data_IF_941510616279
#
_entry.id   IF_941510616279
#
_cell.length_a   1.000
_cell.length_b   1.000
_cell.length_c   1.000
_cell.angle_alpha   90.00
_cell.angle_beta   90.00
_cell.angle_gamma   90.00
#
_symmetry.space_group_name_H-M   'P 1'
#
loop_
_entity.id
_entity.type
_entity.pdbx_description
1 polymer ?
#
# COMPACT_ATOMS: atom_id res chain seq x y z
N UNK A 1 36.01 -0.90 11.65
CA UNK A 1 35.66 -0.91 11.08
C UNK A 1 34.62 0.55 9.93
N UNK A 2 33.96 1.10 10.98
CA UNK A 2 32.92 2.25 10.88
C UNK A 2 34.21 3.46 9.93
N UNK A 3 35.34 3.34 10.94
CA UNK A 3 36.31 4.71 9.91
C UNK A 3 36.90 4.35 8.89
N UNK A 4 37.06 2.66 8.77
CA UNK A 4 37.25 2.44 7.24
C UNK A 4 36.20 2.68 6.05
N UNK A 5 35.26 2.64 6.72
CA UNK A 5 33.98 3.13 5.73
C UNK A 5 33.84 4.07 5.48
N UNK A 6 34.04 5.26 6.66
CA UNK A 6 33.81 6.30 6.28
C UNK A 6 35.16 6.91 5.36
N UNK A 7 36.33 6.45 5.68
CA UNK A 7 37.33 6.98 4.59
C UNK A 7 37.26 6.67 3.43
N UNK A 8 37.12 5.54 3.19
CA UNK A 8 36.19 5.13 1.83
C UNK A 8 35.29 5.82 0.62
N UNK A 9 34.07 6.31 1.99
CA UNK A 9 32.90 6.85 1.79
C UNK A 9 33.38 7.95 1.22
N UNK A 10 34.51 8.81 1.93
CA UNK A 10 34.87 10.50 1.42
C UNK A 10 35.68 10.33 0.89
N UNK A 11 36.75 9.20 0.26
CA UNK A 11 37.53 9.47 -1.14
C UNK A 11 36.62 9.37 -2.25
N UNK A 12 35.54 8.39 -1.98
CA UNK A 12 34.30 8.41 -3.26
C UNK A 12 33.97 9.79 -3.24
N UNK A 13 33.18 9.87 -2.28
CA UNK A 13 32.10 10.99 -2.15
C UNK A 13 32.89 12.82 -2.06
N UNK A 14 33.84 12.80 -1.33
CA UNK A 14 34.86 14.31 -1.42
C UNK A 14 33.55 14.57 0.10
N UNK A 15 32.41 14.75 -0.09
CA UNK A 15 32.15 15.41 1.14
C UNK A 15 30.70 14.47 1.80
N UNK A 16 30.38 14.73 2.91
CA UNK A 16 29.36 13.74 3.83
C UNK A 16 28.36 14.64 2.93
N UNK A 17 27.70 15.96 2.17
CA UNK A 17 26.87 16.24 1.64
C UNK A 17 26.90 15.56 0.57
N UNK A 18 27.70 15.65 -0.71
CA UNK A 18 27.73 14.82 -1.20
C UNK A 18 27.21 13.05 -1.74
N UNK A 19 28.08 12.72 -0.68
CA UNK A 19 27.52 11.25 -0.22
C UNK A 19 25.76 10.93 -0.21
N UNK A 20 25.47 11.59 1.10
CA UNK A 20 24.12 12.19 1.28
C UNK A 20 22.96 12.41 0.24
N UNK A 21 23.42 13.24 -0.56
CA UNK A 21 22.57 13.79 -1.84
C UNK A 21 22.61 12.32 -2.68
N UNK A 22 23.48 12.08 -3.10
CA UNK A 22 23.94 10.93 -3.97
C UNK A 22 22.83 9.70 -3.41
N UNK A 23 22.79 9.12 -1.95
CA UNK A 23 22.43 8.02 -1.61
C UNK A 23 20.73 8.27 -1.47
N UNK A 24 20.21 9.52 -1.49
CA UNK A 24 18.92 9.94 -1.24
C UNK A 24 18.10 9.92 -2.58
N UNK A 25 19.20 10.62 -3.63
CA UNK A 25 19.04 9.90 -5.26
C UNK A 25 18.48 8.67 -6.07
N UNK A 26 19.38 7.95 -5.60
CA UNK A 26 19.79 6.75 -5.38
C UNK A 26 18.38 5.70 -4.73
N UNK A 27 18.31 6.56 -3.57
CA UNK A 27 17.06 5.30 -3.39
C UNK A 27 15.60 6.00 -3.57
N UNK A 28 15.79 7.14 -4.29
CA UNK A 28 13.90 7.51 -4.72
C UNK A 28 14.40 7.22 -6.66
N UNK A 29 15.65 7.03 -7.20
CA UNK A 29 15.64 6.08 -8.50
C UNK A 29 15.62 4.90 -8.63
N UNK A 30 16.82 4.56 -8.63
CA UNK A 30 17.16 3.04 -8.77
C UNK A 30 16.86 2.05 -7.84
N UNK A 31 16.78 2.34 -6.39
CA UNK A 31 16.40 1.46 -5.53
C UNK A 31 17.44 1.03 -4.44
N UNK A 32 18.52 1.67 -5.02
CA UNK A 32 19.86 0.85 -4.44
C UNK A 32 20.54 2.14 -3.45
N UNK A 33 20.58 2.43 -2.56
CA UNK A 33 20.34 1.17 -1.26
C UNK A 33 18.57 0.97 -1.22
N UNK A 34 18.36 -0.18 -1.02
CA UNK A 34 16.67 -0.24 -0.76
C UNK A 34 16.39 -0.31 0.59
N UNK A 35 17.17 -0.04 1.88
CA UNK A 35 17.08 0.61 2.84
C UNK A 35 17.82 1.50 3.73
N UNK A 36 17.04 2.88 3.86
CA UNK A 36 17.95 3.84 4.88
C UNK A 36 17.55 3.98 6.22
N UNK A 37 18.79 4.00 6.84
CA UNK A 37 18.53 4.26 8.49
C UNK A 37 19.14 5.82 8.82
N UNK A 38 18.04 6.45 9.72
CA UNK A 38 18.10 7.37 9.74
C UNK A 38 17.63 7.92 11.45
N UNK A 39 18.23 8.78 11.85
CA UNK A 39 18.05 9.31 13.01
C UNK A 39 16.89 10.41 13.64
N UNK A 40 16.77 11.23 12.50
CA UNK A 40 16.41 12.54 13.33
C UNK A 40 16.39 13.24 11.32
N UNK A 41 17.33 12.98 10.51
CA UNK A 41 16.88 13.46 9.28
C UNK A 41 15.95 12.88 8.19
N UNK A 42 15.67 13.61 7.40
CA UNK A 42 14.53 13.03 6.59
C UNK A 42 13.07 13.30 6.79
N UNK A 43 12.66 13.26 7.81
CA UNK A 43 11.63 13.80 8.54
C UNK A 43 10.71 14.76 8.01
N UNK A 44 11.11 16.02 7.57
CA UNK A 44 11.31 16.58 6.71
C UNK A 44 11.61 17.21 5.49
N UNK A 45 11.12 17.65 4.38
CA UNK A 45 11.57 17.82 3.10
C UNK A 45 12.27 16.52 2.28
N UNK A 46 11.89 15.43 2.77
CA UNK A 46 11.83 14.27 2.06
C UNK A 46 11.17 13.69 1.49
N UNK A 47 11.51 13.73 -0.01
CA UNK A 47 10.14 13.22 -0.88
C UNK A 47 10.66 11.75 -1.98
N UNK A 48 9.76 10.66 -1.18
CA UNK A 48 10.48 9.28 -2.15
C UNK A 48 9.23 8.49 -1.87
N UNK A 49 8.28 8.62 -3.00
CA UNK A 49 6.59 8.17 -3.34
C UNK A 49 6.75 6.52 -3.20
N UNK A 50 8.27 6.01 -4.10
CA UNK A 50 8.40 4.98 -3.57
C UNK A 50 8.29 4.10 -2.77
N UNK A 51 8.88 4.66 -1.51
CA UNK A 51 9.21 4.13 0.03
C UNK A 51 8.03 3.67 0.81
N UNK A 52 7.80 2.44 0.64
CA UNK A 52 6.70 1.40 1.09
C UNK A 52 6.91 1.03 2.52
N UNK A 53 7.96 1.12 3.42
CA UNK A 53 7.69 1.09 4.56
C UNK A 53 8.35 1.87 5.80
N UNK A 54 8.07 2.21 6.39
CA UNK A 54 8.78 3.22 7.74
C UNK A 54 8.72 1.87 8.89
N UNK A 55 9.82 2.18 9.08
CA UNK A 55 10.50 1.05 10.55
C UNK A 55 10.60 2.64 11.94
N UNK A 56 9.63 2.11 12.67
CA UNK A 56 9.96 3.32 14.06
C UNK A 56 11.05 2.29 14.89
N UNK A 57 11.70 2.91 15.24
CA UNK A 57 12.77 2.68 16.07
C UNK A 57 13.19 3.58 17.17
N UNK A 58 12.42 4.56 17.40
CA UNK A 58 12.97 5.04 18.87
C UNK A 58 11.71 5.94 18.74
N UNK A 59 11.22 6.62 19.65
CA UNK A 59 10.05 7.40 20.27
C UNK A 59 10.25 9.01 19.08
N UNK A 60 9.15 9.06 18.51
CA UNK A 60 9.36 10.28 18.03
C UNK A 60 7.87 11.16 18.38
N UNK A 61 7.85 12.68 18.17
CA UNK A 61 7.21 13.53 18.58
C UNK A 61 5.82 13.32 18.25
N UNK A 62 4.40 13.38 18.39
CA UNK A 62 3.34 13.67 17.58
C UNK A 62 3.68 13.80 16.09
N UNK A 63 3.76 15.00 16.19
CA UNK A 63 4.04 16.24 14.77
C UNK A 63 5.16 15.50 14.04
N UNK A 64 6.18 14.60 14.26
CA UNK A 64 7.85 14.21 13.55
C UNK A 64 7.09 12.48 13.56
N UNK A 65 6.03 12.19 13.76
CA UNK A 65 5.50 11.05 13.45
C UNK A 65 4.55 11.22 12.41
N UNK A 66 3.64 11.82 12.62
CA UNK A 66 2.42 11.82 11.64
C UNK A 66 2.93 12.76 10.17
N UNK A 67 4.10 13.52 10.07
CA UNK A 67 5.37 13.56 9.09
C UNK A 67 6.12 12.30 8.49
N UNK A 68 6.41 11.62 9.21
CA UNK A 68 6.82 10.68 8.75
C UNK A 68 6.13 9.17 8.44
N UNK A 69 4.71 9.16 8.63
CA UNK A 69 3.64 8.28 8.04
C UNK A 69 3.00 8.72 6.67
N UNK A 70 3.14 10.69 6.79
CA UNK A 70 2.94 11.09 5.36
C UNK A 70 3.99 10.72 4.55
N UNK A 71 5.21 10.39 4.91
CA UNK A 71 6.31 10.00 3.43
C UNK A 71 6.40 8.53 3.13
N UNK A 72 5.53 7.70 3.93
CA UNK A 72 5.13 6.51 3.13
C UNK A 72 4.13 6.35 2.65
N UNK A 73 2.52 7.38 3.38
CA UNK A 73 1.36 6.73 2.50
C UNK A 73 1.34 7.79 1.53
N UNK A 74 2.11 7.57 0.25
CA UNK A 74 2.14 8.23 -1.42
C UNK A 74 1.57 7.65 -2.17
N UNK A 75 0.82 7.60 -2.85
CA UNK A 75 0.57 6.77 -4.57
C UNK A 75 2.02 6.82 -5.26
N UNK A 76 1.95 5.74 -5.68
CA UNK A 76 2.92 5.45 -6.78
C UNK A 76 2.59 4.58 -7.63
N UNK A 77 3.37 4.72 -9.00
CA UNK A 77 3.02 3.51 -9.74
C UNK A 77 4.36 3.12 -10.45
N UNK A 78 4.68 2.41 -10.26
CA UNK A 78 6.19 1.98 -11.41
C UNK A 78 5.55 0.91 -12.45
N UNK A 79 5.64 0.92 -13.64
CA UNK A 79 5.33 -0.13 -14.84
C UNK A 79 4.25 -0.77 -14.41
N UNK A 80 3.10 0.16 -14.06
CA UNK A 80 1.67 -0.60 -13.74
C UNK A 80 1.60 -1.54 -12.25
N UNK A 81 2.54 -1.09 -11.53
CA UNK A 81 2.68 -1.37 -9.70
C UNK A 81 2.24 -0.38 -9.10
N UNK A 82 1.04 -0.01 -9.05
CA UNK A 82 0.51 1.09 -8.05
C UNK A 82 0.49 0.41 -6.64
N UNK A 83 1.41 1.39 -6.04
CA UNK A 83 1.43 1.40 -4.66
C UNK A 83 0.50 2.12 -4.09
N UNK A 84 -0.80 1.66 -3.32
CA UNK A 84 -2.02 2.52 -2.99
C UNK A 84 -1.38 2.85 -1.98
N UNK A 85 -1.18 2.44 -0.51
CA UNK A 85 -0.18 2.61 0.84
C UNK A 85 1.17 2.14 1.17
N UNK A 86 1.20 2.72 2.25
CA UNK A 86 2.65 2.55 2.85
C UNK A 86 2.11 1.64 3.73
N UNK A 87 3.41 1.23 4.52
CA UNK A 87 3.46 0.27 5.49
C UNK A 87 3.97 0.90 6.99
N UNK A 88 3.79 0.81 8.11
CA UNK A 88 4.78 1.13 9.20
C UNK A 88 4.78 -0.10 10.48
N UNK A 89 5.92 -0.27 10.70
CA UNK A 89 6.64 -1.18 11.55
C UNK A 89 6.64 -0.28 13.05
N UNK A 90 5.76 -0.70 13.97
CA UNK A 90 6.47 0.53 14.94
C UNK A 90 6.90 -0.48 16.16
N UNK A 91 8.14 -0.81 16.38
CA UNK A 91 8.87 -1.32 17.85
C UNK A 91 8.62 -0.55 19.02
N UNK A 92 8.36 0.82 19.24
CA UNK A 92 8.78 1.99 20.28
C UNK A 92 6.71 1.74 20.95
N UNK A 93 5.46 1.25 20.18
CA UNK A 93 4.10 1.47 20.66
C UNK A 93 3.37 2.33 20.19
N UNK A 94 3.93 3.43 19.28
CA UNK A 94 3.93 4.87 19.07
C UNK A 94 2.15 4.41 18.81
N UNK A 95 1.53 3.49 18.05
CA UNK A 95 0.82 3.67 17.22
C UNK A 95 -0.47 3.64 18.12
N UNK A 96 -0.71 3.21 19.43
CA UNK A 96 -2.06 3.11 20.50
C UNK A 96 -2.33 5.03 20.62
N UNK A 97 -0.99 5.91 20.53
CA UNK A 97 -0.93 7.03 21.04
C UNK A 97 -1.23 8.19 19.49
N UNK A 98 -0.96 7.11 18.35
CA UNK A 98 -1.19 7.96 17.13
C UNK A 98 -3.37 8.40 16.93
N UNK A 99 -4.05 7.45 17.25
CA UNK A 99 -5.26 7.35 16.72
C UNK A 99 -5.73 8.38 17.54
N UNK A 100 -5.51 8.87 18.87
CA UNK A 100 -5.78 9.65 19.48
C UNK A 100 -4.96 11.01 19.04
N UNK A 101 -3.85 11.39 18.57
CA UNK A 101 -3.11 12.18 17.80
C UNK A 101 -3.64 12.58 16.25
N UNK A 102 -4.29 11.90 15.92
CA UNK A 102 -4.96 11.83 14.30
C UNK A 102 -6.24 12.54 14.14
N UNK A 103 -6.93 11.87 15.43
CA UNK A 103 -7.91 12.65 15.80
C UNK A 103 -8.32 14.23 16.32
N UNK A 104 -7.14 14.55 17.18
CA UNK A 104 -7.07 15.95 17.38
C UNK A 104 -6.37 16.94 16.41
N UNK A 105 -5.41 16.26 15.50
CA UNK A 105 -4.75 16.88 14.25
C UNK A 105 -5.58 17.25 12.97
N UNK A 106 -6.47 15.96 12.85
CA UNK A 106 -7.95 16.39 12.06
C UNK A 106 -8.65 17.66 12.03
N UNK A 107 -9.01 17.93 13.71
CA UNK A 107 -10.18 18.44 13.96
C UNK A 107 -8.98 20.53 13.79
N UNK A 108 -8.04 20.18 13.56
CA UNK A 108 -7.25 21.68 13.55
C UNK A 108 -5.95 22.20 11.79
N UNK A 109 -6.27 21.41 10.97
CA UNK A 109 -5.88 21.36 9.54
C UNK A 109 -6.53 21.42 8.38
N UNK A 110 -7.74 20.98 8.11
CA UNK A 110 -8.21 21.17 7.10
C UNK A 110 -7.99 20.12 6.54
N UNK A 111 -7.54 19.13 6.89
CA UNK A 111 -7.78 17.63 5.94
C UNK A 111 -8.83 16.33 6.44
N UNK A 112 -9.28 16.39 5.30
CA UNK A 112 -10.45 15.30 5.57
C UNK A 112 -10.33 14.16 6.18
N UNK A 113 -11.37 14.13 7.33
CA UNK A 113 -10.85 12.95 8.39
C UNK A 113 -11.12 12.09 7.99
N UNK A 114 -11.85 11.93 6.88
CA UNK A 114 -12.19 10.61 6.02
C UNK A 114 -10.61 10.22 5.52
N UNK A 115 -9.61 10.71 4.87
CA UNK A 115 -8.57 10.37 4.52
C UNK A 115 -7.41 9.57 5.69
N UNK A 116 -7.70 10.24 7.10
CA UNK A 116 -6.58 9.92 7.91
C UNK A 116 -7.58 9.30 9.05
N UNK A 117 -9.19 8.90 9.30
CA UNK A 117 -9.80 7.72 9.96
C UNK A 117 -9.56 6.45 8.86
N UNK A 118 -8.84 5.14 9.29
CA UNK A 118 -8.66 4.37 8.98
C UNK A 118 -7.63 3.70 8.16
N UNK A 119 -6.23 4.77 8.84
CA UNK A 119 -4.82 4.80 8.21
C UNK A 119 -4.50 3.81 9.23
N UNK A 120 -4.61 3.40 10.48
CA UNK A 120 -4.20 2.44 11.68
C UNK A 120 -5.00 1.55 11.45
N UNK A 121 -5.13 0.45 11.49
CA UNK A 121 -5.42 -0.80 11.54
C UNK A 121 -5.11 -2.16 12.53
N UNK A 122 -5.60 -2.48 13.42
CA UNK A 122 -5.03 -3.81 13.74
C UNK A 122 -4.99 -5.10 12.97
N UNK A 123 -3.89 -5.41 12.49
CA UNK A 123 -3.54 -6.33 11.81
C UNK A 123 -5.03 -7.61 12.30
N UNK A 124 -5.17 -7.79 13.35
CA UNK A 124 -5.75 -9.49 13.52
C UNK A 124 -7.49 -9.02 13.27
N UNK A 125 -7.53 -7.43 13.15
CA UNK A 125 -9.00 -7.19 12.62
C UNK A 125 -9.26 -7.36 11.52
N UNK A 126 -7.89 -6.73 10.98
CA UNK A 126 -8.48 -6.74 9.19
C UNK A 126 -8.10 -8.33 8.93
N UNK A 127 -7.43 -8.77 9.42
CA UNK A 127 -7.38 -10.82 8.93
C UNK A 127 -8.45 -11.40 9.26
N UNK A 128 -9.53 -10.90 10.30
CA UNK A 128 -10.79 -11.54 10.57
C UNK A 128 -11.89 -10.83 9.41
N UNK A 129 -11.72 -9.71 8.85
CA UNK A 129 -12.69 -9.22 7.59
C UNK A 129 -12.20 -9.69 6.46
N UNK A 130 -11.26 -10.88 6.00
CA UNK A 130 -11.09 -11.32 4.80
C UNK A 130 -11.64 -12.39 4.40
N UNK A 131 -12.33 -13.47 4.97
CA UNK A 131 -13.55 -14.65 4.69
C UNK A 131 -14.46 -13.36 4.40
N UNK A 132 -14.99 -12.91 4.84
CA UNK A 132 -15.93 -11.65 4.55
C UNK A 132 -16.18 -10.63 3.14
N UNK A 133 -14.56 -9.92 2.95
CA UNK A 133 -14.52 -9.22 1.69
C UNK A 133 -14.21 -10.55 0.69
N UNK A 134 -13.99 -11.87 0.93
CA UNK A 134 -13.82 -12.82 -0.15
C UNK A 134 -15.17 -13.17 -0.54
N UNK A 135 -16.31 -13.67 0.85
CA UNK A 135 -17.64 -13.93 -0.17
C UNK A 135 -18.11 -12.74 -0.58
N UNK A 136 -18.19 -11.54 -0.36
CA UNK A 136 -18.78 -10.09 -1.07
C UNK A 136 -18.28 -10.45 -2.25
N UNK A 137 -17.10 -10.58 -2.37
CA UNK A 137 -16.53 -10.34 -4.20
C UNK A 137 -16.82 -11.63 -4.65
N UNK A 138 -16.91 -12.23 -4.30
CA UNK A 138 -17.57 -13.69 -5.19
C UNK A 138 -19.46 -13.34 -5.20
N UNK A 139 -19.69 -12.74 -4.57
CA UNK A 139 -21.22 -12.66 -4.34
C UNK A 139 -21.94 -11.62 -5.55
N UNK A 140 -20.77 -10.82 -6.09
CA UNK A 140 -21.34 -10.15 -7.10
C UNK A 140 -21.40 -10.75 -8.68
N UNK A 141 -20.42 -12.18 -8.68
CA UNK A 141 -20.83 -13.19 -9.73
C UNK A 141 -21.83 -14.32 -9.51
N UNK A 142 -22.86 -13.93 -7.99
CA UNK A 142 -24.02 -14.95 -7.75
C UNK A 142 -25.02 -15.76 -8.89
N UNK A 143 -25.44 -14.70 -10.06
CA UNK A 143 -25.87 -14.66 -11.18
C UNK A 143 -25.38 -15.37 -12.10
N UNK A 144 -23.93 -15.94 -12.38
CA UNK A 144 -22.96 -16.50 -13.22
C UNK A 144 -23.13 -18.15 -12.72
N UNK A 145 -23.67 -19.00 -13.43
CA UNK A 145 -23.80 -20.39 -13.70
C UNK A 145 -22.53 -20.92 -13.38
N UNK A 146 -21.47 -20.99 -15.13
CA UNK A 146 -20.19 -21.38 -14.91
C UNK A 146 -19.20 -20.72 -14.18
N UNK A 147 -18.42 -20.58 -13.39
CA UNK A 147 -17.54 -20.33 -12.29
C UNK A 147 -16.03 -20.45 -12.83
N UNK A 148 -16.19 -21.35 -14.00
CA UNK A 148 -14.84 -21.72 -14.66
C UNK A 148 -14.97 -21.02 -15.89
N UNK A 149 -15.77 -19.93 -16.45
CA UNK A 149 -15.60 -20.01 -17.62
C UNK A 149 -16.20 -17.84 -17.63
N UNK A 150 -14.52 -17.91 -18.08
CA UNK A 150 -13.91 -16.05 -17.71
C UNK A 150 -14.89 -15.10 -19.22
N UNK A 151 -15.39 -15.96 -19.80
CA UNK A 151 -16.27 -15.01 -21.27
C UNK A 151 -17.73 -14.39 -20.10
N UNK A 152 -18.18 -15.44 -19.57
CA UNK A 152 -18.99 -15.29 -18.86
C UNK A 152 -18.92 -14.25 -17.68
N UNK A 153 -18.16 -14.06 -16.99
CA UNK A 153 -17.50 -12.48 -16.04
C UNK A 153 -17.32 -12.05 -16.27
N UNK A 154 -16.68 -11.76 -17.77
CA UNK A 154 -16.63 -10.42 -18.56
C UNK A 154 -17.83 -10.06 -18.87
N UNK A 155 -18.77 -10.78 -19.56
CA UNK A 155 -20.65 -10.58 -20.08
C UNK A 155 -21.33 -9.87 -19.00
N UNK A 156 -20.97 -10.34 -17.67
CA UNK A 156 -22.06 -9.95 -16.10
C UNK A 156 -21.32 -8.57 -15.86
N UNK A 157 -20.04 -8.45 -16.15
CA UNK A 157 -19.76 -7.02 -16.01
C UNK A 157 -19.94 -6.49 -16.85
N UNK A 158 -20.68 -6.56 -17.98
CA UNK A 158 -21.06 -5.21 -19.26
C UNK A 158 -21.80 -4.15 -18.64
N UNK A 159 -22.65 -4.10 -17.20
CA UNK A 159 -23.41 -3.13 -16.56
C UNK A 159 -22.23 -2.55 -15.91
N UNK A 160 -22.26 -1.16 -16.39
CA UNK A 160 -21.22 -0.14 -15.20
C UNK A 160 -21.73 -0.49 -14.04
N UNK A 161 -22.99 -0.44 -13.34
CA UNK A 161 -23.17 -0.36 -12.07
C UNK A 161 -22.28 -1.51 -11.07
N UNK A 162 -22.37 -2.91 -12.30
CA UNK A 162 -22.33 -4.14 -11.24
C UNK A 162 -20.36 -4.23 -11.55
N UNK A 163 -20.02 -3.67 -13.06
CA UNK A 163 -18.42 -3.64 -12.77
C UNK A 163 -17.67 -2.78 -11.54
N UNK A 164 -18.78 -1.60 -11.40
CA UNK A 164 -18.30 -0.66 -10.33
C UNK A 164 -18.09 -1.26 -9.64
N UNK A 165 -19.09 -1.93 -8.83
CA UNK A 165 -18.97 -3.03 -7.58
C UNK A 165 -18.24 -3.89 -7.49
N UNK A 166 -18.07 -4.62 -8.54
CA UNK A 166 -16.75 -5.57 -8.52
C UNK A 166 -15.55 -4.92 -8.28
N UNK A 167 -15.34 -3.57 -8.93
CA UNK A 167 -14.07 -2.88 -8.68
C UNK A 167 -13.48 -2.45 -7.14
N UNK A 168 -14.93 -1.67 -7.02
CA UNK A 168 -14.97 -1.46 -5.33
C UNK A 168 -14.44 -2.64 -4.61
N UNK A 169 -15.13 -3.83 -4.99
CA UNK A 169 -15.28 -4.81 -3.68
C UNK A 169 -13.90 -5.83 -3.96
N UNK A 170 -12.83 -5.78 -5.06
CA UNK A 170 -12.06 -6.05 -5.33
C UNK A 170 -11.08 -5.18 -4.77
N UNK A 171 -10.80 -4.09 -4.84
CA UNK A 171 -10.16 -2.72 -4.20
C UNK A 171 -9.74 -3.37 -2.98
N UNK A 172 -11.39 -3.40 -2.15
CA UNK A 172 -11.57 -3.96 -0.66
C UNK A 172 -10.60 -5.00 -0.08
N UNK A 173 -11.32 -5.88 -0.78
CA UNK A 173 -10.46 -7.48 -0.66
C UNK A 173 -8.92 -7.22 -1.03
N UNK A 174 -8.53 -6.97 -2.03
CA UNK A 174 -7.06 -6.65 -2.52
C UNK A 174 -6.30 -5.97 -1.18
N UNK A 175 -6.80 -4.81 -0.98
CA UNK A 175 -5.91 -4.20 -0.06
C UNK A 175 -5.93 -4.91 1.44
N UNK A 176 -7.27 -5.41 2.02
CA UNK A 176 -7.27 -6.16 3.09
C UNK A 176 -6.18 -7.53 3.00
N UNK A 177 -6.18 -8.61 2.04
CA UNK A 177 -5.33 -9.56 1.56
C UNK A 177 -3.65 -9.02 1.38
N UNK A 178 -3.40 -8.14 1.45
CA UNK A 178 -2.12 -7.71 1.20
C UNK A 178 -1.35 -7.33 2.72
N UNK A 179 -2.43 -6.52 3.12
CA UNK A 179 -2.04 -5.91 4.92
C UNK A 179 -2.15 -7.44 5.51
N UNK A 180 -3.05 -8.78 5.61
CA UNK A 180 -2.78 -9.71 5.86
C UNK A 180 -1.53 -10.32 5.77
N UNK A 181 -1.10 -10.62 4.18
CA UNK A 181 0.15 -11.44 3.55
C UNK A 181 1.26 -10.67 4.23
N UNK A 182 1.65 -9.44 4.73
CA UNK A 182 2.70 -8.96 5.22
C UNK A 182 2.85 -9.26 6.91
N UNK A 183 1.87 -10.10 7.30
CA UNK A 183 2.15 -10.29 8.63
C UNK A 183 1.48 -11.96 9.42
N UNK A 184 2.70 -12.04 9.80
CA UNK A 184 3.01 -13.52 10.81
C UNK A 184 1.38 -13.84 11.21
N UNK A 185 0.52 -12.79 11.76
CA UNK A 185 -0.25 -13.18 12.11
C UNK A 185 -1.15 -13.50 11.74
N UNK A 186 -1.17 -13.90 10.39
CA UNK A 186 -2.03 -14.47 9.48
C UNK A 186 -2.21 -16.68 9.76
N UNK A 187 -1.02 -16.55 9.84
CA UNK A 187 -1.18 -18.38 10.12
C UNK A 187 -1.53 -18.54 11.33
N UNK A 188 -1.76 -17.80 11.78
CA UNK A 188 -2.55 -18.13 13.63
C UNK A 188 -4.00 -18.02 13.04
N UNK A 189 -4.74 -17.17 12.18
CA UNK A 189 -6.27 -17.54 11.96
C UNK A 189 -6.60 -18.52 10.34
N UNK A 190 -5.55 -18.22 9.79
CA UNK A 190 -5.88 -19.06 8.51
C UNK A 190 -5.08 -20.49 8.52
N UNK A 191 -5.73 -21.67 7.86
CA UNK A 191 -4.73 -22.73 7.47
C UNK A 191 -3.73 -21.70 5.64
N UNK A 192 -3.27 -22.74 5.31
CA UNK A 192 -2.28 -22.62 4.13
C UNK A 192 -3.14 -23.23 2.91
N UNK A 193 -4.66 -23.75 3.11
CA UNK A 193 -4.98 -23.81 1.91
C UNK A 193 -6.31 -22.72 2.01
N UNK A 194 -6.47 -22.16 2.79
CA UNK A 194 -7.21 -21.40 2.88
C UNK A 194 -6.54 -19.88 2.14
N UNK A 195 -5.29 -19.92 2.70
CA UNK A 195 -4.33 -18.76 2.08
C UNK A 195 -4.07 -18.95 0.40
N UNK A 196 -4.17 -20.06 0.28
CA UNK A 196 -3.53 -20.75 -1.68
C UNK A 196 -4.79 -20.12 -1.97
N UNK A 197 -5.97 -20.17 -1.23
CA UNK A 197 -6.97 -19.94 -1.92
C UNK A 197 -7.40 -19.02 -2.47
N UNK A 198 -7.33 -17.74 -1.61
CA UNK A 198 -7.31 -16.58 -1.32
C UNK A 198 -6.71 -15.89 -2.38
N UNK A 199 -5.46 -16.24 -2.35
CA UNK A 199 -4.20 -15.51 -3.41
C UNK A 199 -4.66 -16.05 -5.02
N UNK A 200 -5.17 -17.25 -5.14
CA UNK A 200 -5.46 -18.04 -6.27
C UNK A 200 -6.49 -17.47 -6.74
N UNK A 201 -7.85 -16.94 -6.04
CA UNK A 201 -8.89 -16.25 -6.27
C UNK A 201 -8.67 -14.56 -6.66
N UNK A 202 -7.50 -13.99 -5.84
CA UNK A 202 -7.44 -12.78 -6.32
C UNK A 202 -6.62 -12.47 -7.52
N UNK A 203 -5.69 -13.21 -7.71
CA UNK A 203 -4.96 -13.74 -9.12
C UNK A 203 -5.91 -13.64 -10.26
N UNK A 204 -6.99 -14.17 -9.94
CA UNK A 204 -8.07 -14.47 -11.23
C UNK A 204 -8.99 -13.47 -11.14
N UNK A 205 -9.68 -12.71 -10.22
CA UNK A 205 -10.39 -11.47 -10.39
C UNK A 205 -9.11 -10.34 -10.73
N UNK A 206 -8.07 -10.12 -10.55
CA UNK A 206 -7.27 -9.09 -10.92
C UNK A 206 -6.77 -9.66 -12.77
N UNK A 207 -6.48 -10.41 -12.99
CA UNK A 207 -6.67 -10.84 -14.65
C UNK A 207 -8.16 -10.27 -15.10
N UNK A 208 -9.33 -10.86 -14.19
CA UNK A 208 -10.21 -10.28 -14.95
C UNK A 208 -10.72 -8.99 -15.12
N UNK A 209 -9.84 -7.96 -13.75
CA UNK A 209 -10.42 -6.51 -14.28
C UNK A 209 -9.03 -5.93 -15.24
N UNK A 210 -8.26 -6.70 -15.37
CA UNK A 210 -7.65 -6.03 -16.39
C UNK A 210 -7.95 -6.28 -17.87
N UNK A 211 -8.46 -7.75 -18.02
CA UNK A 211 -9.34 -8.21 -19.35
C UNK A 211 -10.66 -6.93 -19.43
N UNK A 212 -11.31 -6.82 -18.45
CA UNK A 212 -12.65 -5.86 -18.51
C UNK A 212 -12.31 -4.72 -18.41
N UNK A 213 -11.24 -4.02 -18.47
CA UNK A 213 -10.89 -2.32 -18.54
C UNK A 213 -10.63 -2.69 -19.74
N UNK A 214 -9.70 -3.42 -20.54
CA UNK A 214 -9.30 -3.31 -21.74
C UNK A 214 -10.81 -3.10 -22.86
N UNK A 215 -11.56 -4.40 -22.30
CA UNK A 215 -12.80 -4.73 -23.16
C UNK A 215 -14.27 -2.92 -23.13
N UNK A 216 -13.66 -2.58 -22.04
CA UNK A 216 -15.34 -1.73 -21.97
C UNK A 216 -14.25 -0.48 -21.78
N UNK A 217 -13.24 -0.54 -21.68
CA UNK A 217 -11.96 1.05 -21.99
C UNK A 217 -13.14 1.93 -22.56
N UNK A 218 -13.75 3.18 -22.65
CA UNK A 218 -14.55 4.05 -23.64
C UNK A 218 -13.22 4.78 -24.22
N UNK A 219 -13.33 4.35 -25.87
CA UNK A 219 -12.42 4.76 -26.63
C UNK A 219 -12.22 6.30 -25.93
N UNK A 220 -11.05 7.01 -25.77
CA UNK A 220 -11.29 8.28 -25.78
C UNK A 220 -11.88 8.94 -27.39
N UNK A 221 -12.77 9.27 -27.68
CA UNK A 221 -13.07 10.03 -28.77
C UNK A 221 -11.65 11.08 -29.46
N UNK A 222 -11.31 10.62 -30.14
CA UNK A 222 -9.85 11.29 -30.71
C UNK A 222 -10.72 12.17 -31.94
N UNK A 223 -12.23 12.79 -31.64
CA UNK A 223 -12.17 14.20 -32.63
C UNK A 223 -12.49 15.46 -31.79
N UNK A 224 -11.80 15.52 -30.79
CA UNK A 224 -11.55 17.01 -30.37
C UNK A 224 -10.42 17.39 -30.34
N UNK A 225 -9.48 16.98 -31.19
CA UNK A 225 -8.10 17.62 -31.44
C UNK A 225 -8.15 18.19 -32.76
#
# INVERSE_FOLDING_TARGET
RVRQFWDAMMARYRTEEEYNRQIIQDFKGSGDPEILIVVSKLLTGFDAPRNTVLYVCKSLKEHNLLQAIARVNRLFDENGKEKQFGFIVDYEGLLGELDEALSTYSAFEGYDSEDLIGTVHDVKEEIRKLPQLHEQLWDVFKSVRNKKDMEQFEQHLADDAIREEFYRRLKAFSRCLHIALSSDKLFDVLDDAQIARLKSDWKQFSELKRSVQLRYQKTVDLKEF
#
